data_IF_074834960632
#
_entry.id   IF_074834960632
#
_cell.length_a   1.000
_cell.length_b   1.000
_cell.length_c   1.000
_cell.angle_alpha   90.00
_cell.angle_beta   90.00
_cell.angle_gamma   90.00
#
_symmetry.space_group_name_H-M   'P 1'
#
loop_
_entity.id
_entity.type
_entity.pdbx_description
1 polymer ?
#
# COMPACT_ATOMS: atom_id res chain seq x y z
N UNK A 1 -65.90 -30.05 22.89
CA UNK A 1 -65.30 -29.24 24.20
C UNK A 1 -63.81 -29.26 23.46
N UNK A 2 -62.69 -27.80 23.79
CA UNK A 2 -61.75 -27.76 23.30
C UNK A 2 -60.67 -28.67 24.18
N UNK A 3 -59.73 -29.05 23.55
CA UNK A 3 -58.89 -28.89 24.32
C UNK A 3 -57.72 -28.17 23.17
N UNK A 4 -56.46 -27.09 23.99
CA UNK A 4 -55.74 -26.62 23.95
C UNK A 4 -54.37 -26.88 24.14
N UNK A 5 -53.75 -27.39 22.66
CA UNK A 5 -52.58 -27.79 22.37
C UNK A 5 -51.31 -26.62 23.42
N UNK A 6 -50.80 -26.42 24.25
CA UNK A 6 -49.63 -26.00 24.73
C UNK A 6 -48.41 -26.39 24.38
N UNK A 7 -47.92 -25.62 23.13
CA UNK A 7 -46.58 -25.76 22.60
C UNK A 7 -45.31 -24.92 23.48
N UNK A 8 -44.59 -25.60 24.01
CA UNK A 8 -43.24 -25.24 24.79
C UNK A 8 -42.41 -25.18 23.54
N UNK A 9 -41.84 -24.14 23.33
CA UNK A 9 -40.80 -23.48 22.33
C UNK A 9 -40.06 -23.60 23.39
N UNK A 10 -39.20 -24.59 23.40
CA UNK A 10 -36.87 -24.61 23.95
C UNK A 10 -36.58 -24.35 23.41
N UNK A 11 -36.02 -22.70 23.50
CA UNK A 11 -34.84 -22.01 23.04
C UNK A 11 -33.66 -22.57 23.58
N UNK A 12 -32.96 -23.10 22.82
CA UNK A 12 -31.95 -23.59 23.34
C UNK A 12 -30.85 -22.37 22.86
N UNK A 13 -29.96 -21.90 23.80
CA UNK A 13 -29.41 -20.42 23.30
C UNK A 13 -27.87 -21.37 23.53
N UNK A 14 -27.46 -21.69 21.91
CA UNK A 14 -26.34 -22.21 21.92
C UNK A 14 -25.26 -20.95 22.24
N UNK A 15 -24.76 -20.33 22.76
CA UNK A 15 -24.02 -19.49 22.79
C UNK A 15 -22.24 -20.19 22.47
N UNK A 16 -22.52 -20.23 21.12
CA UNK A 16 -21.52 -20.60 20.59
C UNK A 16 -20.11 -19.71 20.59
N UNK A 17 -19.06 -19.60 21.45
CA UNK A 17 -17.96 -18.69 21.38
C UNK A 17 -17.22 -19.12 19.75
N UNK A 18 -17.78 -18.32 18.90
CA UNK A 18 -16.87 -18.47 17.87
C UNK A 18 -15.33 -17.57 18.66
N UNK A 19 -14.25 -18.69 18.82
CA UNK A 19 -12.89 -18.23 19.00
C UNK A 19 -12.06 -18.51 17.31
N UNK A 20 -12.38 -16.49 17.33
CA UNK A 20 -11.69 -15.93 15.56
C UNK A 20 -9.72 -16.76 16.25
N UNK A 21 -9.84 -17.70 16.11
CA UNK A 21 -8.26 -18.29 16.07
C UNK A 21 -7.82 -17.83 14.43
N UNK A 22 -7.41 -16.71 14.60
CA UNK A 22 -6.47 -16.05 13.09
C UNK A 22 -5.62 -17.35 12.73
N UNK A 23 -6.15 -18.21 11.98
CA UNK A 23 -5.95 -19.07 11.06
C UNK A 23 -4.93 -18.61 9.98
N UNK A 24 -3.35 -19.12 9.86
CA UNK A 24 -2.56 -18.51 8.65
C UNK A 24 -3.48 -18.91 7.86
N UNK A 25 -3.56 -18.15 6.71
CA UNK A 25 -4.25 -17.82 5.51
C UNK A 25 -3.50 -19.22 4.36
N UNK A 26 -4.46 -20.33 3.85
CA UNK A 26 -4.11 -21.11 2.96
C UNK A 26 -3.14 -20.42 1.92
N UNK A 27 -2.16 -21.51 0.65
CA UNK A 27 -2.04 -21.03 -0.45
C UNK A 27 -2.92 -20.17 -1.22
N UNK A 28 -3.66 -21.17 -1.51
CA UNK A 28 -5.14 -20.78 -1.92
C UNK A 28 -5.59 -19.30 -1.84
N UNK A 29 -5.89 -19.11 -0.67
CA UNK A 29 -6.04 -17.89 0.30
C UNK A 29 -5.24 -16.29 -0.35
N UNK A 30 -3.96 -17.15 -0.24
CA UNK A 30 -2.61 -16.15 -0.28
C UNK A 30 -2.52 -15.84 -2.25
N UNK A 31 -2.95 -16.67 -2.82
CA UNK A 31 -3.01 -16.95 -4.43
C UNK A 31 -4.16 -15.74 -4.40
N UNK A 32 -5.34 -15.79 -4.43
CA UNK A 32 -6.63 -15.01 -4.68
C UNK A 32 -6.23 -13.75 -4.31
N UNK A 33 -5.92 -13.54 -2.51
CA UNK A 33 -5.47 -12.33 -2.37
C UNK A 33 -4.08 -11.30 -2.91
N UNK A 34 -3.88 -11.99 -3.35
CA UNK A 34 -2.33 -11.57 -4.55
C UNK A 34 -2.90 -10.92 -5.72
N UNK A 35 -3.99 -11.91 -6.22
CA UNK A 35 -4.73 -11.57 -7.53
C UNK A 35 -5.42 -10.26 -7.63
N UNK A 36 -5.98 -9.66 -6.32
CA UNK A 36 -7.08 -8.44 -5.93
C UNK A 36 -5.65 -7.66 -5.76
N UNK A 37 -4.46 -7.87 -5.05
CA UNK A 37 -3.28 -6.83 -5.09
C UNK A 37 -3.12 -6.24 -6.33
N UNK A 38 -3.04 -7.28 -7.32
CA UNK A 38 -2.62 -7.37 -8.60
C UNK A 38 -3.65 -5.91 -9.68
N UNK A 39 -5.07 -6.54 -9.42
CA UNK A 39 -5.92 -5.86 -9.99
C UNK A 39 -6.16 -4.57 -9.40
N UNK A 40 -5.59 -4.28 -7.93
CA UNK A 40 -5.87 -2.73 -7.83
C UNK A 40 -4.33 -2.49 -8.36
N UNK A 41 -3.48 -2.48 -8.86
CA UNK A 41 -2.60 -2.16 -9.10
C UNK A 41 -2.65 -1.56 -10.60
N UNK A 42 -2.98 -2.56 -11.15
CA UNK A 42 -3.69 -2.08 -12.51
C UNK A 42 -4.08 -1.23 -13.05
N UNK A 43 -5.30 -1.13 -12.03
CA UNK A 43 -6.05 -0.30 -11.95
C UNK A 43 -5.66 1.48 -11.79
N UNK A 44 -4.21 1.15 -11.16
CA UNK A 44 -3.63 2.72 -11.46
C UNK A 44 -4.86 3.79 -10.28
N UNK A 45 -5.99 3.18 -9.68
CA UNK A 45 -6.23 3.83 -8.66
C UNK A 45 -6.16 3.97 -7.01
N UNK A 46 -4.97 3.47 -6.46
CA UNK A 46 -4.51 3.71 -5.49
C UNK A 46 -4.01 4.54 -4.45
N UNK A 47 -3.83 4.34 -3.41
CA UNK A 47 -2.93 5.62 -2.37
C UNK A 47 -2.31 4.15 -1.55
N UNK A 48 -0.82 4.49 -1.37
CA UNK A 48 -0.20 3.89 -0.41
C UNK A 48 0.31 4.82 0.86
N UNK A 49 -0.50 4.50 2.19
CA UNK A 49 -0.24 4.89 3.35
C UNK A 49 1.40 4.43 3.73
N UNK A 50 2.40 5.17 4.32
CA UNK A 50 3.15 5.33 4.82
C UNK A 50 3.36 4.79 6.09
N UNK A 51 3.60 4.01 6.71
CA UNK A 51 4.13 3.81 8.13
C UNK A 51 5.66 4.25 8.60
N UNK A 52 6.78 3.76 7.92
CA UNK A 52 7.90 4.24 8.33
C UNK A 52 8.64 4.23 7.13
N UNK A 53 9.54 5.45 7.20
CA UNK A 53 10.90 5.47 6.45
C UNK A 53 12.18 5.09 6.28
N UNK A 54 13.11 4.57 5.58
CA UNK A 54 14.36 3.79 5.98
C UNK A 54 15.76 4.99 5.23
N UNK A 55 15.95 5.80 5.80
CA UNK A 55 17.17 6.49 5.58
C UNK A 55 18.13 5.66 4.73
N UNK A 56 18.93 5.53 3.70
CA UNK A 56 20.50 5.10 3.36
C UNK A 56 21.22 4.56 4.80
N UNK A 57 21.13 6.18 5.69
CA UNK A 57 21.66 5.93 6.68
C UNK A 57 21.10 6.35 8.03
N UNK A 58 21.19 5.97 9.06
CA UNK A 58 20.16 6.30 10.10
C UNK A 58 19.15 4.88 10.57
N UNK A 59 18.27 5.51 11.40
CA UNK A 59 17.44 4.87 11.55
C UNK A 59 16.21 4.87 10.96
N UNK A 60 15.45 3.82 11.66
CA UNK A 60 14.28 4.26 10.05
C UNK A 60 13.23 5.47 11.34
N UNK A 61 12.20 6.29 10.33
CA UNK A 61 11.77 6.86 10.98
C UNK A 61 9.99 6.53 10.92
N UNK A 62 9.26 6.67 11.90
CA UNK A 62 7.82 6.93 12.05
C UNK A 62 7.26 7.96 10.77
N UNK A 63 6.03 7.70 9.76
CA UNK A 63 6.14 8.87 8.93
C UNK A 63 4.12 8.92 8.60
N UNK A 64 3.44 8.42 9.66
CA UNK A 64 2.13 8.29 9.75
C UNK A 64 1.25 8.96 8.54
N UNK A 65 1.84 10.07 8.30
CA UNK A 65 0.76 10.98 7.37
C UNK A 65 1.87 11.42 5.90
N UNK A 66 2.80 10.03 5.63
CA UNK A 66 3.37 10.44 3.92
C UNK A 66 2.49 9.01 3.40
N UNK A 67 1.98 9.68 1.91
CA UNK A 67 1.29 9.27 0.65
C UNK A 67 2.16 9.20 -0.29
N UNK A 68 1.42 7.80 -1.19
CA UNK A 68 1.91 8.06 -2.29
C UNK A 68 0.86 7.75 -3.05
N UNK A 69 0.09 8.13 -3.86
CA UNK A 69 -0.86 8.65 -4.46
C UNK A 69 -0.84 7.88 -6.17
N UNK A 70 -1.37 6.89 -6.74
CA UNK A 70 -1.48 7.06 -8.08
C UNK A 70 -2.98 7.01 -8.21
N UNK A 71 -3.03 8.26 -9.94
CA UNK A 71 -4.30 8.19 -10.32
C UNK A 71 -4.50 8.60 -11.92
N UNK A 72 -4.67 6.89 -12.65
CA UNK A 72 -4.44 7.01 -14.18
C UNK A 72 -2.48 7.30 -14.41
N UNK A 73 -2.35 8.30 -14.62
CA UNK A 73 -1.03 8.73 -15.18
C UNK A 73 -0.52 9.98 -14.46
N UNK A 74 -1.45 9.90 -13.21
CA UNK A 74 -0.79 11.63 -12.21
C UNK A 74 -0.27 10.63 -11.12
N UNK A 75 0.52 10.74 -10.27
CA UNK A 75 1.59 10.63 -9.08
C UNK A 75 1.33 11.67 -8.25
N UNK A 76 1.13 11.18 -6.90
CA UNK A 76 0.92 12.42 -5.86
C UNK A 76 1.76 12.08 -4.30
N UNK A 77 2.65 12.70 -4.43
CA UNK A 77 3.64 12.21 -3.22
C UNK A 77 3.81 13.42 -2.20
N UNK A 78 3.73 12.72 -0.87
CA UNK A 78 4.39 13.16 0.20
C UNK A 78 5.56 12.78 0.99
N UNK A 79 6.05 11.79 0.28
CA UNK A 79 6.90 10.82 0.77
C UNK A 79 8.14 11.84 1.89
N UNK A 80 8.44 11.80 2.85
CA UNK A 80 9.64 12.58 3.35
C UNK A 80 11.16 12.06 2.85
N UNK A 81 12.13 12.61 3.32
CA UNK A 81 13.26 12.35 2.68
C UNK A 81 14.65 13.07 3.44
N UNK A 82 15.67 11.40 4.27
CA UNK A 82 16.52 11.94 5.11
C UNK A 82 17.76 11.29 4.23
N UNK A 83 18.59 11.82 3.61
CA UNK A 83 19.80 11.66 2.72
C UNK A 83 20.21 12.64 2.23
N UNK A 84 21.56 12.54 2.27
CA UNK A 84 22.55 13.83 1.28
C UNK A 84 22.06 13.85 -0.78
N UNK A 85 22.09 15.17 -0.93
CA UNK A 85 21.64 15.26 -2.31
C UNK A 85 22.43 16.60 -2.60
N UNK A 86 22.75 17.14 -4.02
CA UNK A 86 23.94 17.58 -4.64
C UNK A 86 23.08 19.26 -4.22
N UNK A 87 21.95 19.31 -4.24
CA UNK A 87 21.15 21.24 -3.15
C UNK A 87 20.50 20.70 -2.23
N UNK A 88 21.35 20.90 -0.79
CA UNK A 88 21.27 20.77 0.68
C UNK A 88 20.52 21.54 0.82
N UNK A 89 20.90 23.38 0.27
CA UNK A 89 20.49 24.38 0.38
C UNK A 89 19.09 24.74 -0.26
N UNK A 90 18.29 24.25 0.84
CA UNK A 90 17.13 24.98 0.99
C UNK A 90 15.86 24.27 0.16
N UNK A 91 16.09 23.22 0.15
CA UNK A 91 14.06 22.43 -0.39
C UNK A 91 13.96 21.18 0.42
N UNK A 92 13.40 21.44 1.78
CA UNK A 92 12.89 20.58 3.02
C UNK A 92 11.95 19.94 2.52
N UNK A 93 11.37 20.05 0.87
CA UNK A 93 10.03 19.28 0.36
C UNK A 93 10.79 17.79 0.36
N UNK A 94 11.74 17.42 0.21
CA UNK A 94 11.41 15.49 0.16
C UNK A 94 11.62 15.03 -0.81
N UNK A 95 10.65 14.05 -0.77
CA UNK A 95 9.89 13.51 -2.15
C UNK A 95 8.61 13.98 -2.33
N UNK A 96 8.06 15.17 -2.06
CA UNK A 96 6.58 15.90 -2.36
C UNK A 96 6.82 16.13 -3.83
N UNK A 97 6.12 15.86 -4.27
CA UNK A 97 5.24 16.71 -5.75
C UNK A 97 4.04 15.98 -6.18
N UNK A 98 3.77 16.46 -7.26
CA UNK A 98 2.39 16.22 -8.07
C UNK A 98 3.09 15.68 -9.55
N UNK A 99 3.24 15.17 -10.38
CA UNK A 99 3.96 14.77 -11.40
C UNK A 99 3.18 13.50 -12.36
N UNK A 100 3.70 13.18 -13.77
CA UNK A 100 3.27 12.31 -14.86
C UNK A 100 3.94 11.05 -14.86
N UNK A 101 3.20 9.83 -14.43
CA UNK A 101 3.89 8.83 -14.66
C UNK A 101 3.83 7.89 -15.41
N UNK A 102 5.24 7.30 -15.99
CA UNK A 102 5.80 6.49 -17.22
C UNK A 102 5.85 5.35 -16.76
N UNK A 103 6.67 4.59 -17.84
CA UNK A 103 7.10 3.28 -17.94
C UNK A 103 6.16 1.79 -16.41
N UNK A 104 4.92 2.41 -16.64
CA UNK A 104 4.27 1.48 -15.63
C UNK A 104 4.17 0.55 -16.11
N UNK A 105 4.38 -0.95 -15.40
CA UNK A 105 4.74 -2.09 -15.05
C UNK A 105 3.91 -2.82 -13.94
N UNK A 106 3.45 -3.80 -14.08
CA UNK A 106 2.49 -4.75 -13.02
C UNK A 106 2.95 -6.45 -13.14
N UNK A 107 3.88 -6.91 -12.21
CA UNK A 107 3.61 -8.14 -12.92
C UNK A 107 3.88 -8.78 -11.16
N UNK A 108 4.01 -10.21 -11.08
CA UNK A 108 3.64 -11.16 -10.30
C UNK A 108 4.55 -12.23 -10.32
N UNK A 109 5.67 -12.58 -8.92
CA UNK A 109 6.46 -12.96 -8.78
C UNK A 109 6.14 -14.64 -8.22
N UNK A 110 7.06 -15.68 -8.06
CA UNK A 110 6.67 -16.72 -8.13
C UNK A 110 6.30 -16.95 -6.16
N UNK A 111 6.52 -15.81 -5.65
CA UNK A 111 6.53 -15.65 -4.31
C UNK A 111 4.88 -15.41 -4.05
N UNK A 112 3.92 -14.96 -5.42
CA UNK A 112 2.55 -14.15 -5.14
C UNK A 112 2.86 -12.66 -4.44
N UNK A 113 4.14 -12.32 -4.67
CA UNK A 113 4.15 -10.70 -4.51
C UNK A 113 3.88 -9.98 -5.70
N UNK A 114 3.25 -9.15 -5.23
CA UNK A 114 2.82 -8.03 -6.92
C UNK A 114 4.03 -6.61 -6.78
N UNK A 115 5.28 -7.16 -8.13
CA UNK A 115 5.81 -5.92 -8.27
C UNK A 115 4.98 -4.57 -9.31
N UNK A 116 5.09 -3.86 -9.01
CA UNK A 116 5.32 -2.38 -9.54
C UNK A 116 6.28 -1.49 -9.68
N UNK A 117 6.88 -1.20 -11.07
CA UNK A 117 7.83 -0.33 -11.17
C UNK A 117 7.24 1.03 -12.39
N UNK A 118 7.32 2.31 -11.73
CA UNK A 118 7.16 3.00 -12.66
C UNK A 118 8.53 4.47 -12.48
N UNK A 119 8.30 5.10 -13.43
CA UNK A 119 8.81 6.46 -13.23
C UNK A 119 7.84 7.62 -13.09
N UNK A 120 8.31 8.98 -11.98
CA UNK A 120 7.10 9.80 -11.87
C UNK A 120 8.00 10.92 -12.50
N UNK A 121 7.77 11.76 -13.39
CA UNK A 121 8.25 13.09 -13.49
C UNK A 121 7.36 14.12 -13.01
N UNK A 122 7.89 14.79 -12.08
CA UNK A 122 7.46 15.98 -11.00
C UNK A 122 7.39 17.11 -11.97
N UNK A 123 6.32 17.72 -11.47
CA UNK A 123 5.86 19.65 -12.19
C UNK A 123 7.17 20.32 -11.91
N UNK A 124 8.51 20.22 -11.07
CA UNK A 124 9.90 20.35 -11.44
C UNK A 124 10.61 19.98 -12.13
N UNK A 125 10.07 18.98 -13.43
CA UNK A 125 10.74 18.26 -14.38
C UNK A 125 12.16 17.70 -13.57
N UNK A 126 12.25 16.90 -12.01
CA UNK A 126 12.99 15.92 -11.64
C UNK A 126 12.05 14.43 -11.58
N UNK A 127 13.01 13.61 -11.77
CA UNK A 127 12.58 12.08 -12.43
C UNK A 127 12.60 10.98 -11.28
N UNK A 128 12.27 10.60 -11.04
CA UNK A 128 11.98 9.24 -9.67
C UNK A 128 11.66 8.27 -10.52
N UNK A 129 12.25 7.27 -10.04
CA UNK A 129 12.16 5.95 -9.97
C UNK A 129 11.49 5.25 -8.95
N UNK A 130 10.40 4.49 -9.31
CA UNK A 130 9.99 3.84 -7.85
C UNK A 130 9.68 2.23 -8.30
N UNK A 131 9.58 1.44 -7.29
CA UNK A 131 9.69 -0.01 -7.43
C UNK A 131 9.16 -0.37 -5.67
N UNK A 132 8.01 -1.57 -5.88
CA UNK A 132 6.99 -1.29 -4.90
C UNK A 132 6.87 -3.05 -5.04
N UNK A 133 6.71 -3.67 -3.75
CA UNK A 133 6.90 -4.92 -3.89
C UNK A 133 5.43 -4.72 -2.78
N UNK A 134 4.25 -5.67 -3.36
CA UNK A 134 3.17 -5.38 -2.60
C UNK A 134 2.53 -6.76 -2.28
N UNK A 135 2.32 -7.22 -0.07
CA UNK A 135 2.02 -8.36 -0.69
C UNK A 135 0.42 -8.62 -0.59
N UNK A 136 0.18 -10.02 -0.05
CA UNK A 136 -1.37 -10.87 -0.36
C UNK A 136 -2.42 -9.79 0.52
N UNK A 137 -1.16 -9.33 1.71
CA UNK A 137 -2.47 -8.86 2.96
C UNK A 137 -2.47 -7.00 2.86
N UNK A 138 -2.26 -6.59 1.42
CA UNK A 138 -1.94 -5.23 0.95
C UNK A 138 -0.24 -4.25 1.59
N UNK A 139 0.40 -5.07 2.31
CA UNK A 139 1.83 -4.78 2.87
C UNK A 139 2.56 -4.33 1.82
N UNK A 140 3.28 -3.20 2.02
CA UNK A 140 3.79 -2.83 0.26
C UNK A 140 5.37 -1.79 0.94
N UNK A 141 6.10 -2.54 0.54
CA UNK A 141 7.61 -1.87 0.48
C UNK A 141 7.75 -1.33 -0.82
N UNK A 142 8.33 0.43 -0.64
CA UNK A 142 8.75 1.00 -2.07
C UNK A 142 10.10 1.40 -1.87
N UNK A 143 10.56 1.47 -3.26
CA UNK A 143 11.94 1.58 -3.19
C UNK A 143 11.83 2.68 -4.14
N UNK A 144 12.49 3.93 -3.96
CA UNK A 144 12.35 5.39 -4.00
C UNK A 144 13.95 5.81 -4.62
N UNK A 145 14.03 6.36 -6.17
CA UNK A 145 15.59 6.20 -6.55
C UNK A 145 15.07 8.12 -7.37
N UNK A 146 16.56 9.08 -6.94
CA UNK A 146 16.47 9.76 -7.89
C UNK A 146 17.65 10.19 -8.41
N UNK A 147 18.27 10.39 -9.55
CA UNK A 147 19.81 10.41 -9.90
C UNK A 147 20.07 11.66 -8.74
N UNK A 148 19.65 12.69 -8.07
CA UNK A 148 20.51 14.03 -7.20
C UNK A 148 20.30 13.60 -6.01
N UNK A 149 19.73 12.50 -5.57
CA UNK A 149 19.36 11.99 -4.34
C UNK A 149 19.34 10.61 -3.89
N UNK A 150 19.81 10.48 -2.17
CA UNK A 150 20.20 8.90 -1.76
C UNK A 150 18.90 8.21 -2.12
N UNK A 151 19.09 6.62 -2.47
CA UNK A 151 17.59 5.67 -2.39
C UNK A 151 17.28 6.24 -1.01
N UNK A 152 15.88 6.23 -1.05
CA UNK A 152 15.20 5.70 0.23
C UNK A 152 14.36 4.32 0.01
N UNK A 153 13.98 3.90 1.14
CA UNK A 153 12.97 2.94 0.97
C UNK A 153 11.61 3.47 2.22
N UNK A 154 10.53 2.79 2.04
CA UNK A 154 9.34 2.69 3.04
C UNK A 154 8.67 1.71 2.64
N UNK A 155 7.99 1.63 4.15
CA UNK A 155 7.10 0.57 4.32
C UNK A 155 5.55 0.78 4.62
N UNK A 156 4.69 0.59 4.05
CA UNK A 156 3.35 1.01 4.17
C UNK A 156 2.31 0.11 3.91
N UNK A 157 1.62 0.63 3.65
CA UNK A 157 0.35 -0.14 3.07
C UNK A 157 -0.82 0.38 2.01
N UNK A 158 -1.16 -0.14 1.34
CA UNK A 158 -1.50 0.01 -0.24
C UNK A 158 -3.28 -0.21 -0.41
N UNK A 159 -4.25 0.58 -0.80
CA UNK A 159 -5.67 0.91 -0.21
C UNK A 159 -5.99 1.60 -1.70
N UNK A 160 -7.17 1.32 -1.91
CA UNK A 160 -8.05 2.05 -3.21
C UNK A 160 -7.90 3.54 -2.61
N UNK A 161 -8.04 4.41 -3.72
CA UNK A 161 -7.78 6.13 -3.58
C UNK A 161 -9.07 6.71 -2.88
N UNK A 162 -8.92 7.12 -1.72
CA UNK A 162 -9.97 7.69 -1.40
C UNK A 162 -10.98 8.34 -2.05
N UNK A 163 -12.02 8.11 -2.67
CA UNK A 163 -12.93 9.03 -3.66
C UNK A 163 -12.54 10.40 -2.74
N UNK A 164 -12.18 11.22 -2.68
CA UNK A 164 -12.72 12.54 -2.27
C UNK A 164 -13.87 12.96 -2.97
N UNK A 165 -15.57 13.30 -2.58
CA UNK A 165 -16.10 13.93 -2.56
C UNK A 165 -15.69 15.57 -3.23
#
# INVERSE_FOLDING_TARGET
>A
MKIKSVVAIVCIWMCGTLSLSAAKPSAAERQQAAATMKALAESRDYTVRIAQAFPLKGASVATPLAILKINGNEAYSTLPYWGGGYNTFGNSDGMRFTGTVSDYTVTIDKKNKVQVAFKATANTGRIYQFKMEIFYNGSTFISALCSSMDPMRYDGKIGPSDKTE
#
